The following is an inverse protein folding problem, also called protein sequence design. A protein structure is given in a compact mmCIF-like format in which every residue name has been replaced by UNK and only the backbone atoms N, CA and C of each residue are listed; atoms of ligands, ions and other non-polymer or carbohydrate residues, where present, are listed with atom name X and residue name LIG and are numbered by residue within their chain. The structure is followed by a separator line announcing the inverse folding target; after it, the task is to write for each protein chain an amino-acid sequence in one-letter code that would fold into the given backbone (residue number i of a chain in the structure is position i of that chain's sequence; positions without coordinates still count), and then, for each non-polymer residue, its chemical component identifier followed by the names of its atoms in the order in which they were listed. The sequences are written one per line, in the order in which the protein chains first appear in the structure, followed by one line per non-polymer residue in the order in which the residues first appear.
data_IF_195798770758
#
_entry.id   IF_195798770758
#
_cell.length_a   1.000
_cell.length_b   1.000
_cell.length_c   1.000
_cell.angle_alpha   90.00
_cell.angle_beta   90.00
_cell.angle_gamma   90.00
#
_symmetry.space_group_name_H-M   'P 1'
#
loop_
_entity.id
_entity.type
_entity.pdbx_description
1 polymer ?
#
# COMPACT_ATOMS: atom_id res chain seq x y z
N UNK A 1 25.48 -10.02 -11.96
CA UNK A 1 24.50 -10.07 -12.57
C UNK A 1 23.40 -10.84 -11.74
N UNK A 2 22.26 -10.25 -11.64
CA UNK A 2 21.18 -10.64 -10.70
C UNK A 2 20.44 -11.56 -11.58
N UNK A 3 20.13 -12.85 -10.80
CA UNK A 3 19.02 -14.15 -11.22
C UNK A 3 17.90 -13.70 -11.74
N UNK A 4 17.79 -13.63 -12.95
CA UNK A 4 16.22 -13.45 -14.01
C UNK A 4 15.19 -14.27 -12.68
N UNK A 5 14.01 -13.92 -12.27
CA UNK A 5 12.94 -14.87 -12.17
C UNK A 5 12.07 -14.91 -12.93
N UNK A 6 11.46 -16.42 -13.38
CA UNK A 6 10.42 -16.69 -14.50
C UNK A 6 9.04 -15.53 -13.86
N UNK A 7 8.29 -14.84 -14.41
CA UNK A 7 7.10 -14.16 -14.27
C UNK A 7 6.40 -14.49 -13.80
N UNK A 8 6.21 -16.41 -13.86
CA UNK A 8 5.34 -17.08 -13.50
C UNK A 8 5.35 -17.50 -12.25
N UNK A 9 6.50 -17.06 -11.77
CA UNK A 9 7.12 -17.92 -10.28
C UNK A 9 6.83 -16.54 -9.30
N UNK A 10 7.36 -15.21 -9.82
CA UNK A 10 7.43 -14.01 -8.77
C UNK A 10 7.08 -13.13 -9.78
N UNK A 11 6.19 -11.36 -9.53
CA UNK A 11 5.95 -10.43 -10.21
C UNK A 11 7.42 -9.44 -9.95
N UNK A 12 8.56 -10.09 -9.93
CA UNK A 12 9.47 -9.24 -9.65
C UNK A 12 10.59 -10.19 -10.88
N UNK A 13 11.36 -9.20 -11.89
CA UNK A 13 11.98 -9.46 -12.42
C UNK A 13 13.28 -10.49 -12.38
N UNK A 14 14.42 -9.80 -11.15
CA UNK A 14 15.14 -10.62 -10.04
C UNK A 14 15.31 -10.87 -8.76
N UNK A 15 15.89 -11.73 -8.35
CA UNK A 15 16.16 -12.10 -7.18
C UNK A 15 16.73 -10.65 -6.18
N UNK A 16 17.19 -9.59 -7.01
CA UNK A 16 17.42 -8.57 -5.66
C UNK A 16 16.58 -7.65 -5.80
N UNK A 17 15.99 -7.43 -6.85
CA UNK A 17 14.48 -6.28 -6.87
C UNK A 17 13.61 -7.41 -5.50
N UNK A 18 13.15 -8.74 -5.65
CA UNK A 18 12.18 -8.84 -4.75
C UNK A 18 12.70 -9.27 -3.21
N UNK A 19 14.15 -9.10 -3.11
CA UNK A 19 14.79 -9.20 -1.57
C UNK A 19 15.20 -7.66 -1.06
N UNK A 20 14.98 -6.54 -2.10
CA UNK A 20 14.97 -5.40 -1.97
C UNK A 20 13.24 -5.02 -1.69
N UNK A 21 12.45 -5.65 -2.17
CA UNK A 21 11.08 -5.22 -1.66
C UNK A 21 10.66 -6.61 -0.45
N UNK A 22 11.16 -7.36 -0.08
CA UNK A 22 10.72 -7.97 0.84
C UNK A 22 11.49 -7.39 2.04
N UNK A 23 12.81 -6.62 2.11
CA UNK A 23 13.40 -6.26 2.96
C UNK A 23 12.36 -5.28 3.48
N UNK A 24 11.88 -3.54 2.55
CA UNK A 24 11.22 -2.55 2.82
C UNK A 24 9.59 -3.20 3.18
N UNK A 25 8.68 -4.05 2.89
CA UNK A 25 7.71 -4.30 3.06
C UNK A 25 7.72 -5.47 4.83
N UNK A 26 8.77 -5.47 5.10
CA UNK A 26 9.23 -6.40 6.65
C UNK A 26 9.20 -4.89 7.16
N UNK A 27 9.85 -4.40 7.19
CA UNK A 27 10.66 -2.91 8.00
C UNK A 27 9.15 -1.92 7.87
N UNK A 28 8.53 -1.56 6.63
CA UNK A 28 6.83 -0.83 6.88
C UNK A 28 5.88 -2.13 7.81
N UNK A 29 5.87 -2.85 7.67
CA UNK A 29 5.34 -3.97 8.52
C UNK A 29 5.18 -3.48 10.10
N UNK A 30 6.89 -3.76 10.53
CA UNK A 30 7.30 -3.74 11.39
C UNK A 30 7.29 -2.06 12.26
N UNK A 31 7.02 -1.18 11.43
CA UNK A 31 6.86 0.36 11.80
C UNK A 31 5.20 0.13 12.14
N UNK A 32 4.64 -0.20 11.17
CA UNK A 32 2.70 -0.49 11.81
C UNK A 32 2.87 -0.91 12.62
N UNK A 33 3.22 -2.08 13.27
CA UNK A 33 2.69 -2.82 14.33
C UNK A 33 3.46 -2.18 15.69
N UNK A 34 4.26 -1.41 15.39
CA UNK A 34 5.17 -0.56 16.04
C UNK A 34 4.12 0.92 16.69
N UNK A 35 3.31 1.02 15.81
CA UNK A 35 2.48 2.62 16.41
C UNK A 35 1.63 2.40 17.00
N UNK A 36 1.73 3.07 18.15
CA UNK A 36 0.78 3.09 19.39
C UNK A 36 -0.32 3.59 19.17
N UNK A 37 -0.74 3.92 18.12
CA UNK A 37 -2.47 4.68 17.38
C UNK A 37 -3.27 3.46 17.65
N UNK A 38 -4.31 3.45 18.37
CA UNK A 38 -5.08 2.60 18.38
C UNK A 38 -5.84 2.25 16.78
N UNK A 39 -6.47 1.10 16.92
CA UNK A 39 -6.89 0.55 15.51
C UNK A 39 -8.26 1.16 15.50
N UNK A 40 -8.41 1.22 14.22
CA UNK A 40 -9.70 2.07 13.46
C UNK A 40 -10.68 0.47 13.14
N UNK A 41 -11.64 1.22 13.37
CA UNK A 41 -12.84 0.45 12.82
C UNK A 41 -13.17 0.06 11.29
N UNK A 42 -14.08 -0.76 10.95
CA UNK A 42 -13.99 -0.65 9.41
C UNK A 42 -14.87 0.24 9.39
N UNK A 43 -16.09 0.48 10.18
CA UNK A 43 -16.93 1.56 9.33
C UNK A 43 -15.93 3.38 9.24
N UNK A 44 -15.41 2.86 10.72
CA UNK A 44 -14.54 4.53 10.43
C UNK A 44 -13.38 4.34 9.25
N UNK A 45 -12.88 3.65 8.67
CA UNK A 45 -11.24 3.66 7.36
C UNK A 45 -13.06 3.97 6.58
N UNK A 46 -13.65 3.28 6.30
CA UNK A 46 -14.70 3.31 4.94
C UNK A 46 -15.83 4.86 5.44
N UNK A 47 -15.72 5.46 6.25
CA UNK A 47 -16.13 7.01 6.10
C UNK A 47 -15.04 7.69 6.10
N UNK A 48 -13.74 7.79 6.34
CA UNK A 48 -12.62 8.67 5.97
C UNK A 48 -12.26 8.33 4.63
N UNK A 49 -12.24 7.17 3.96
CA UNK A 49 -12.26 7.26 2.47
C UNK A 49 -13.13 7.29 1.88
N UNK A 50 -14.83 7.57 1.90
CA UNK A 50 -15.49 8.38 1.01
C UNK A 50 -15.14 10.00 1.54
N UNK A 51 -15.04 10.76 2.89
CA UNK A 51 -14.93 12.26 2.69
C UNK A 51 -13.99 12.30 1.93
N UNK A 52 -12.47 11.80 1.55
CA UNK A 52 -11.39 11.76 0.65
C UNK A 52 -11.71 12.31 -0.61
N UNK A 53 -12.51 10.94 -1.02
CA UNK A 53 -12.83 10.98 -2.30
C UNK A 53 -14.20 12.28 -2.57
N UNK A 54 -14.74 12.25 -1.60
CA UNK A 54 -15.92 13.53 -2.13
C UNK A 54 -14.72 15.21 -2.28
N UNK A 55 -13.81 15.33 -1.27
CA UNK A 55 -12.95 16.20 -1.19
C UNK A 55 -12.04 16.56 -2.54
N UNK A 56 -11.86 15.13 -3.23
CA UNK A 56 -11.35 15.48 -4.56
C UNK A 56 -11.92 15.94 -5.53
N UNK A 57 -13.51 15.38 -5.69
CA UNK A 57 -14.61 15.65 -6.39
C UNK A 57 -14.37 17.11 -7.19
N UNK A 58 -14.21 17.31 -8.38
CA UNK A 58 -14.21 18.73 -8.92
C UNK A 58 -15.94 19.41 -8.79
N UNK A 59 -16.20 20.86 -8.00
CA UNK A 59 -17.66 20.72 -7.74
C UNK A 59 -18.73 20.80 -9.21
N UNK A 60 -19.90 20.08 -8.59
CA UNK A 60 -20.59 19.70 -9.78
C UNK A 60 -21.53 20.90 -10.68
N UNK A 61 -20.65 21.85 -10.95
CA UNK A 61 -21.43 22.59 -11.85
C UNK A 61 -20.60 22.67 -13.47
N UNK A 62 -21.16 21.82 -13.81
CA UNK A 62 -21.35 21.61 -14.94
C UNK A 62 -22.50 21.06 -15.76
N UNK A 63 -23.80 21.90 -15.77
CA UNK A 63 -25.14 21.71 -15.85
C UNK A 63 -24.69 21.26 -17.57
#
# INVERSE_FOLDING_TARGET
MSARISPIVSEFETEEQAASYDKWFRAQVQASINDPAPNISHDQVMAEMRALLESKQPPSDAS
#
